data_IF_508657303789
#
_entry.id   IF_508657303789
#
_cell.length_a   1.000
_cell.length_b   1.000
_cell.length_c   1.000
_cell.angle_alpha   90.00
_cell.angle_beta   90.00
_cell.angle_gamma   90.00
#
_symmetry.space_group_name_H-M   'P 1'
#
loop_
_entity.id
_entity.type
_entity.pdbx_description
1 polymer ?
#
# COMPACT_ATOMS: atom_id res chain seq x y z
N UNK A 1 -24.32 1.05 -0.68
CA UNK A 1 -23.81 2.46 -0.91
C UNK A 1 -23.63 1.95 -2.64
N UNK A 2 -24.30 2.94 -3.91
CA UNK A 2 -24.19 3.14 -5.78
C UNK A 2 -22.73 3.05 -5.92
N UNK A 3 -22.31 2.33 -6.47
CA UNK A 3 -21.14 2.91 -7.43
C UNK A 3 -22.03 3.89 -8.25
N UNK A 4 -21.25 5.03 -7.93
CA UNK A 4 -21.10 6.30 -9.16
C UNK A 4 -20.18 6.31 -9.80
N UNK A 5 -20.14 6.02 -11.12
CA UNK A 5 -19.49 5.76 -12.16
C UNK A 5 -18.08 7.00 -12.24
N UNK A 6 -18.97 8.35 -11.92
CA UNK A 6 -18.86 9.63 -12.31
C UNK A 6 -18.21 10.09 -10.50
N UNK A 7 -17.69 9.61 -9.73
CA UNK A 7 -17.13 9.99 -8.24
C UNK A 7 -15.79 10.48 -9.05
N UNK A 8 -15.61 11.39 -9.47
CA UNK A 8 -14.48 12.80 -9.65
C UNK A 8 -14.62 13.43 -8.74
N UNK A 9 -13.45 14.34 -8.55
CA UNK A 9 -13.24 15.73 -7.89
C UNK A 9 -12.06 15.78 -7.09
N UNK A 10 -12.04 17.37 -6.83
CA UNK A 10 -10.87 17.51 -6.55
C UNK A 10 -9.54 17.54 -6.73
N UNK A 11 -9.36 16.97 -8.24
CA UNK A 11 -8.20 16.61 -8.55
C UNK A 11 -7.92 15.30 -8.42
N UNK A 12 -9.05 14.24 -8.30
CA UNK A 12 -9.07 12.62 -7.93
C UNK A 12 -9.59 11.94 -8.75
N UNK A 13 -9.21 10.99 -8.88
CA UNK A 13 -9.49 9.18 -9.51
C UNK A 13 -10.64 8.78 -7.94
N UNK A 14 -10.75 7.73 -8.76
CA UNK A 14 -11.55 6.60 -7.90
C UNK A 14 -10.08 5.58 -7.67
N UNK A 15 -9.43 5.99 -6.79
CA UNK A 15 -7.81 4.80 -7.10
C UNK A 15 -8.20 3.44 -5.76
N UNK A 16 -7.78 2.42 -6.66
CA UNK A 16 -8.05 0.92 -6.02
C UNK A 16 -6.85 1.30 -4.59
N UNK A 17 -7.05 1.10 -3.67
CA UNK A 17 -5.93 0.43 -2.84
C UNK A 17 -4.73 -0.65 -2.89
N UNK A 18 -5.80 -1.50 -3.38
CA UNK A 18 -5.25 -2.91 -3.75
C UNK A 18 -5.43 -2.83 -5.56
N UNK A 19 -4.68 -3.14 -6.20
CA UNK A 19 -4.93 -3.03 -7.65
C UNK A 19 -6.00 -4.30 -8.42
N UNK A 20 -6.32 -4.22 -9.60
CA UNK A 20 -6.74 -5.39 -10.20
C UNK A 20 -6.10 -6.41 -10.36
N UNK A 21 -4.88 -6.20 -10.78
CA UNK A 21 -3.61 -7.05 -10.94
C UNK A 21 -3.51 -8.27 -9.89
N UNK A 22 -3.08 -7.71 -8.41
CA UNK A 22 -2.95 -8.45 -7.68
C UNK A 22 -4.20 -9.23 -7.19
N UNK A 23 -5.13 -9.68 -8.28
CA UNK A 23 -6.71 -10.34 -7.58
C UNK A 23 -6.83 -11.10 -8.81
N UNK A 24 -6.54 -11.75 -9.27
CA UNK A 24 -6.48 -11.97 -11.18
C UNK A 24 -7.02 -13.80 -11.06
N UNK A 25 -6.86 -14.38 -9.68
CA UNK A 25 -7.15 -16.08 -9.57
C UNK A 25 -8.78 -16.29 -10.00
N UNK A 26 -9.76 -15.79 -9.66
CA UNK A 26 -11.39 -15.79 -10.32
C UNK A 26 -11.46 -14.93 -10.63
N UNK A 27 -12.44 -14.86 -11.88
CA UNK A 27 -13.97 -13.24 -11.75
C UNK A 27 -13.64 -12.95 -9.90
N UNK A 28 -14.76 -13.63 -8.95
CA UNK A 28 -14.80 -13.59 -7.99
C UNK A 28 -13.94 -12.63 -7.05
N UNK A 29 -12.70 -13.30 -7.32
CA UNK A 29 -11.55 -12.60 -6.54
C UNK A 29 -11.19 -11.24 -6.83
N UNK A 30 -11.29 -10.62 -8.19
CA UNK A 30 -11.45 -9.68 -8.97
C UNK A 30 -12.24 -8.91 -8.95
N UNK A 31 -13.60 -9.03 -8.48
CA UNK A 31 -14.74 -8.44 -8.34
C UNK A 31 -14.85 -7.44 -7.12
N UNK A 32 -13.92 -8.09 -6.20
CA UNK A 32 -13.91 -7.74 -4.31
C UNK A 32 -12.76 -5.97 -4.38
N UNK A 33 -12.16 -6.28 -5.56
CA UNK A 33 -11.73 -4.98 -5.63
C UNK A 33 -12.17 -3.47 -5.87
N UNK A 34 -13.43 -3.53 -6.62
CA UNK A 34 -14.00 -3.18 -6.99
C UNK A 34 -15.12 -2.48 -5.74
N UNK A 35 -14.89 -2.94 -5.11
CA UNK A 35 -16.06 -2.58 -3.49
C UNK A 35 -15.63 -1.47 -2.86
N UNK A 36 -16.50 -0.48 -2.07
CA UNK A 36 -15.73 0.77 -2.05
C UNK A 36 -14.71 0.74 -1.15
N UNK A 37 -14.92 -0.29 0.02
CA UNK A 37 -13.74 -0.33 1.24
C UNK A 37 -12.52 -0.54 0.22
N UNK A 38 -12.48 -0.73 -0.51
CA UNK A 38 -10.98 -0.42 -1.31
C UNK A 38 -11.02 1.00 -2.30
N UNK A 39 -11.28 1.34 -2.22
CA UNK A 39 -11.49 2.79 -3.21
C UNK A 39 -11.08 4.20 -2.09
N UNK A 40 -10.26 4.88 -2.59
CA UNK A 40 -9.95 6.19 -2.03
C UNK A 40 -9.86 7.23 -3.14
N UNK A 41 -9.99 8.66 -2.84
CA UNK A 41 -9.40 9.56 -3.88
C UNK A 41 -8.00 9.40 -4.08
N UNK A 42 -7.57 9.35 -5.24
CA UNK A 42 -6.17 9.38 -5.59
C UNK A 42 -5.94 10.52 -6.41
N UNK A 43 -5.01 11.35 -6.55
CA UNK A 43 -4.64 12.35 -7.50
C UNK A 43 -4.64 11.82 -8.77
N UNK A 44 -4.89 12.43 -9.51
CA UNK A 44 -4.92 11.80 -10.96
C UNK A 44 -3.87 11.97 -11.83
N UNK A 45 -3.23 13.36 -11.47
CA UNK A 45 -1.88 13.76 -12.14
C UNK A 45 -0.70 12.85 -12.22
N UNK A 46 -0.45 12.89 -10.83
CA UNK A 46 0.85 12.11 -10.00
C UNK A 46 0.85 11.25 -9.59
N UNK A 47 -0.10 10.55 -8.59
CA UNK A 47 -0.46 9.43 -8.05
C UNK A 47 -0.71 8.53 -8.63
N UNK A 48 -2.01 7.97 -8.98
CA UNK A 48 -2.80 7.35 -9.57
C UNK A 48 -2.01 6.40 -10.35
N UNK A 49 -2.21 6.91 -11.56
CA UNK A 49 -2.05 6.10 -13.23
C UNK A 49 -1.16 6.80 -13.96
N UNK A 50 -0.76 5.94 -15.02
CA UNK A 50 0.24 6.31 -16.20
C UNK A 50 1.73 7.01 -15.33
N UNK A 51 2.28 6.22 -14.52
CA UNK A 51 3.98 6.52 -14.25
C UNK A 51 3.34 7.41 -12.79
N UNK A 52 2.33 7.10 -12.43
CA UNK A 52 2.33 8.11 -10.32
C UNK A 52 3.05 7.30 -9.73
N UNK A 53 2.59 8.25 -8.45
CA UNK A 53 3.64 7.33 -7.64
C UNK A 53 2.78 5.86 -6.65
N UNK A 54 1.55 5.89 -6.44
CA UNK A 54 1.22 4.73 -5.94
C UNK A 54 1.16 3.31 -7.47
N UNK A 55 0.98 3.88 -8.60
CA UNK A 55 1.50 2.99 -9.88
C UNK A 55 3.07 2.24 -9.69
N UNK A 56 3.59 3.06 -9.92
CA UNK A 56 5.14 2.48 -9.75
C UNK A 56 5.35 2.19 -8.51
N UNK A 57 4.88 2.07 -7.30
CA UNK A 57 4.39 1.58 -5.95
C UNK A 57 3.99 0.13 -6.59
N UNK A 58 3.02 -0.27 -7.09
CA UNK A 58 2.22 -0.96 -7.42
C UNK A 58 3.08 -1.98 -8.01
N UNK A 59 3.52 -1.60 -9.16
CA UNK A 59 4.57 -2.75 -10.29
C UNK A 59 5.99 -2.98 -9.50
N UNK A 60 6.49 -2.16 -8.32
CA UNK A 60 7.78 -2.50 -7.88
C UNK A 60 7.07 -3.34 -7.03
N UNK A 61 5.85 -3.78 -6.22
CA UNK A 61 5.36 -4.75 -5.70
C UNK A 61 5.40 -5.95 -6.00
N UNK A 62 4.54 -6.14 -7.14
CA UNK A 62 4.77 -6.96 -8.03
C UNK A 62 5.96 -7.99 -8.19
N UNK A 63 7.29 -6.90 -8.54
CA UNK A 63 8.31 -7.69 -8.33
C UNK A 63 8.72 -9.04 -6.88
N UNK A 64 8.06 -8.32 -5.98
CA UNK A 64 8.53 -8.73 -5.07
C UNK A 64 7.80 -10.35 -4.40
N UNK A 65 7.23 -10.49 -5.20
CA UNK A 65 7.06 -12.24 -5.24
C UNK A 65 8.19 -13.04 -5.46
N UNK A 66 8.47 -13.50 -4.61
CA UNK A 66 10.02 -14.76 -4.77
C UNK A 66 9.41 -16.18 -4.46
N UNK A 67 9.27 -16.95 -5.72
CA UNK A 67 9.03 -18.39 -5.78
C UNK A 67 7.71 -18.70 -4.83
N UNK A 68 7.03 -18.04 -4.14
CA UNK A 68 6.68 -18.75 -3.28
C UNK A 68 4.85 -17.24 -3.28
N UNK A 69 4.44 -16.85 -2.16
CA UNK A 69 3.62 -15.63 -1.50
C UNK A 69 3.93 -15.02 -1.02
N UNK A 70 3.64 -13.55 -1.87
CA UNK A 70 3.53 -12.63 -0.89
C UNK A 70 2.15 -11.83 -0.86
N UNK A 71 2.32 -11.85 1.00
CA UNK A 71 0.67 -11.49 1.95
C UNK A 71 1.36 -9.59 2.12
N UNK A 72 0.24 -9.50 1.47
CA UNK A 72 -0.46 -8.07 0.90
C UNK A 72 -1.19 -7.15 2.03
N UNK A 73 -1.54 -6.59 2.49
CA UNK A 73 -2.45 -5.14 3.85
C UNK A 73 -2.44 -3.87 3.05
N UNK A 74 -2.93 -3.44 2.55
CA UNK A 74 -3.30 -2.49 1.37
C UNK A 74 -3.53 -1.34 2.07
N UNK A 75 -3.39 -0.08 2.29
CA UNK A 75 -4.20 1.09 3.09
C UNK A 75 -3.68 2.26 3.03
N UNK A 76 -5.00 3.46 3.39
CA UNK A 76 -4.19 4.89 3.56
C UNK A 76 -4.54 5.28 5.17
N UNK A 77 -3.65 6.47 4.81
CA UNK A 77 -3.46 6.99 6.40
C UNK A 77 -3.97 8.87 5.95
N UNK A 78 -4.96 9.63 7.47
CA UNK A 78 -5.52 10.74 7.04
C UNK A 78 -4.90 11.86 8.18
N UNK A 79 -3.72 11.55 8.93
CA UNK A 79 -3.15 12.51 9.63
C UNK A 79 -1.89 13.28 9.18
N UNK A 80 -1.76 14.26 9.50
CA UNK A 80 -0.47 14.36 8.75
C UNK A 80 0.96 13.38 8.47
N UNK A 81 1.34 13.52 7.45
CA UNK A 81 2.54 12.54 7.17
C UNK A 81 3.57 13.34 6.03
N UNK A 82 4.67 12.73 6.78
CA UNK A 82 6.01 13.36 5.66
C UNK A 82 6.94 12.07 5.43
N UNK A 83 7.12 12.29 4.26
CA UNK A 83 8.19 11.19 3.60
C UNK A 83 9.30 11.49 4.26
N UNK A 84 10.42 10.10 3.79
CA UNK A 84 11.77 10.45 3.42
C UNK A 84 12.31 11.07 2.86
N UNK A 85 11.60 11.80 1.69
CA UNK A 85 11.78 13.25 0.72
C UNK A 85 11.54 14.58 1.36
N UNK A 86 10.69 14.36 2.93
CA UNK A 86 10.27 15.66 3.07
C UNK A 86 9.22 16.16 2.82
N UNK A 87 8.72 15.41 1.79
CA UNK A 87 6.97 15.98 1.01
C UNK A 87 6.14 15.54 2.42
N UNK A 88 5.74 16.72 2.83
CA UNK A 88 4.75 17.08 3.92
C UNK A 88 3.23 17.19 3.85
N UNK A 89 1.88 16.11 3.86
CA UNK A 89 0.88 15.98 2.98
C UNK A 89 -0.12 16.53 4.45
N UNK A 90 -0.56 17.25 4.79
CA UNK A 90 -1.45 17.93 6.24
C UNK A 90 -3.54 17.24 5.00
N UNK A 91 -4.32 17.11 6.58
CA UNK A 91 -5.55 16.00 6.41
C UNK A 91 -6.20 17.49 5.76
N UNK A 92 -7.13 16.77 4.93
CA UNK A 92 -7.87 17.69 3.87
C UNK A 92 -9.03 16.82 3.67
N UNK A 93 -10.21 17.85 3.43
CA UNK A 93 -11.32 17.17 2.65
C UNK A 93 -11.84 17.87 1.63
N UNK A 94 -12.39 16.96 0.25
CA UNK A 94 -12.44 17.56 -0.85
C UNK A 94 -14.03 17.24 -1.45
N UNK A 95 -14.12 17.77 -2.50
CA UNK A 95 -16.03 17.48 -3.38
C UNK A 95 -15.46 16.32 -4.30
N UNK A 96 -15.73 15.33 -3.45
CA UNK A 96 -15.61 13.89 -4.32
C UNK A 96 -16.81 13.30 -4.33
N UNK A 97 -16.94 12.72 -5.79
CA UNK A 97 -18.20 11.43 -6.02
C UNK A 97 -19.73 12.29 -5.57
N UNK A 98 -20.01 13.71 -5.86
CA UNK A 98 -20.75 14.55 -5.12
C UNK A 98 -21.08 14.78 -3.90
N UNK A 99 -20.14 14.31 -2.64
CA UNK A 99 -20.31 14.88 -1.37
C UNK A 99 -18.79 15.96 -1.72
N UNK A 100 -19.53 16.86 -0.26
CA UNK A 100 -18.58 18.05 0.02
C UNK A 100 -17.43 17.67 1.81
N UNK A 101 -17.22 16.79 1.93
CA UNK A 101 -16.78 16.45 3.04
C UNK A 101 -16.12 14.85 2.97
N UNK A 102 -15.95 14.58 1.91
CA UNK A 102 -14.51 13.31 1.44
C UNK A 102 -13.69 13.64 2.31
N UNK A 103 -12.77 12.95 3.64
CA UNK A 103 -11.34 12.77 3.81
C UNK A 103 -10.58 12.43 2.60
N UNK A 104 -9.69 12.95 2.50
CA UNK A 104 -8.64 12.82 0.89
C UNK A 104 -7.33 12.00 2.14
N UNK A 105 -6.65 10.92 1.74
CA UNK A 105 -5.36 10.36 2.12
C UNK A 105 -4.58 11.18 2.27
N UNK A 106 -3.48 11.30 2.88
CA UNK A 106 -2.36 12.01 3.44
C UNK A 106 -1.18 11.01 2.74
N UNK A 107 -1.30 9.36 3.12
CA UNK A 107 -0.58 8.49 2.65
C UNK A 107 -0.93 7.60 2.18
N UNK A 108 -0.58 6.18 1.61
CA UNK A 108 -0.94 5.15 0.90
C UNK A 108 0.62 4.02 1.82
N UNK A 109 -0.15 2.97 1.44
CA UNK A 109 1.12 1.74 2.15
C UNK A 109 0.80 0.81 1.91
N UNK A 110 1.83 -0.16 1.87
CA UNK A 110 2.13 -1.68 1.51
C UNK A 110 2.29 -2.31 2.46
N UNK A 111 1.54 -2.78 3.76
CA UNK A 111 2.95 -3.56 4.58
C UNK A 111 3.01 -5.52 3.95
N UNK A 112 4.30 -5.60 3.97
CA UNK A 112 4.61 -6.98 3.34
C UNK A 112 4.97 -8.23 3.87
N UNK A 113 4.71 -8.94 4.12
CA UNK A 113 5.23 -10.15 4.40
C UNK A 113 5.76 -11.42 3.34
N UNK A 114 6.45 -12.37 3.61
CA UNK A 114 6.98 -13.15 2.68
C UNK A 114 8.02 -13.87 3.31
N UNK A 115 8.39 -15.30 2.75
CA UNK A 115 9.69 -16.05 3.20
C UNK A 115 10.82 -15.68 2.19
N UNK A 116 11.62 -15.38 2.89
CA UNK A 116 13.40 -15.08 2.37
C UNK A 116 13.82 -16.07 1.51
N UNK A 117 13.52 -17.49 0.98
CA UNK A 117 14.02 -18.12 -0.09
C UNK A 117 12.68 -18.63 -0.89
N UNK A 118 11.72 -18.36 -0.89
CA UNK A 118 10.52 -18.76 -1.23
C UNK A 118 9.73 -20.16 -1.06
N UNK A 119 9.14 -20.62 -1.62
CA UNK A 119 8.52 -21.01 -0.74
C UNK A 119 9.34 -22.64 0.51
N UNK A 120 8.71 -22.51 1.28
CA UNK A 120 9.29 -23.36 2.74
C UNK A 120 8.35 -24.68 2.54
N UNK A 121 8.02 -25.33 2.24
CA UNK A 121 7.22 -26.34 2.59
C UNK A 121 6.31 -26.09 3.63
N UNK A 122 6.29 -24.99 4.17
CA UNK A 122 5.49 -24.74 5.34
C UNK A 122 4.79 -23.45 5.32
N UNK A 123 3.60 -23.78 6.29
CA UNK A 123 2.80 -22.50 6.79
C UNK A 123 3.52 -21.33 7.37
N UNK A 124 3.23 -19.63 6.93
CA UNK A 124 4.27 -18.63 7.08
C UNK A 124 4.21 -18.74 8.85
N UNK A 125 3.01 -18.86 9.01
CA UNK A 125 2.64 -18.78 11.02
C UNK A 125 3.72 -20.39 11.47
N UNK A 126 4.34 -20.93 10.49
CA UNK A 126 5.07 -22.23 11.35
C UNK A 126 6.86 -21.58 10.97
N UNK A 127 6.97 -20.83 10.48
CA UNK A 127 8.33 -20.30 10.27
C UNK A 127 8.86 -19.61 10.96
N UNK A 128 10.28 -19.46 11.11
CA UNK A 128 10.95 -18.82 11.98
C UNK A 128 10.87 -17.71 11.88
N UNK A 129 11.35 -16.48 12.65
CA UNK A 129 11.91 -15.32 12.20
C UNK A 129 13.01 -15.22 11.40
N UNK A 130 13.77 -15.67 11.24
CA UNK A 130 15.02 -15.83 10.55
C UNK A 130 14.52 -16.69 8.90
N UNK A 131 13.81 -17.07 8.71
CA UNK A 131 12.89 -17.35 7.75
C UNK A 131 12.15 -16.18 6.56
N UNK A 132 12.14 -15.40 7.68
CA UNK A 132 10.52 -14.06 6.94
C UNK A 132 11.09 -13.03 7.09
N UNK A 133 10.95 -12.24 5.75
CA UNK A 133 10.65 -10.98 6.29
C UNK A 133 9.57 -10.21 6.00
N UNK A 134 9.43 -8.78 6.50
CA UNK A 134 8.38 -8.22 6.21
C UNK A 134 8.69 -6.23 6.08
N UNK A 135 7.80 -5.60 5.85
CA UNK A 135 8.21 -4.21 5.75
C UNK A 135 7.04 -3.51 5.50
N UNK A 136 6.78 -2.33 5.92
CA UNK A 136 5.91 -1.18 5.16
C UNK A 136 6.47 -0.04 4.07
N UNK A 137 5.87 -0.46 3.22
CA UNK A 137 6.21 0.84 1.55
C UNK A 137 5.06 1.86 2.11
N UNK A 138 5.74 3.11 2.12
CA UNK A 138 4.54 4.06 2.47
C UNK A 138 5.11 5.35 1.32
N UNK A 139 3.77 6.25 0.80
CA UNK A 139 3.76 6.86 -0.29
C UNK A 139 3.10 7.94 0.00
N UNK A 140 3.97 9.43 0.74
CA UNK A 140 3.18 10.82 0.91
C UNK A 140 2.02 11.05 -0.51
N UNK A 141 0.88 11.03 -0.16
CA UNK A 141 0.06 11.35 -1.41
C UNK A 141 0.36 12.40 -1.98
N UNK A 142 1.05 12.77 -3.16
CA UNK A 142 1.61 14.12 -3.63
C UNK A 142 1.68 13.58 -5.36
N UNK A 143 1.38 14.74 -5.76
CA UNK A 143 1.69 14.95 -7.39
C UNK A 143 3.28 14.64 -7.46
N UNK A 144 4.53 15.02 -6.95
CA UNK A 144 5.93 15.31 -6.48
C UNK A 144 6.81 14.00 -6.62
N UNK A 145 5.71 12.76 -6.76
CA UNK A 145 6.47 11.76 -6.52
C UNK A 145 5.96 10.64 -8.29
N UNK A 146 5.33 11.82 -8.97
CA UNK A 146 5.20 11.23 -10.36
C UNK A 146 6.52 10.79 -11.18
N UNK A 147 6.94 9.46 -11.78
CA UNK A 147 7.91 9.41 -12.60
C UNK A 147 9.41 8.85 -11.89
N UNK A 148 8.69 8.69 -10.18
CA UNK A 148 9.68 8.38 -8.84
C UNK A 148 9.76 6.69 -8.46
N UNK A 149 10.30 5.93 -9.42
CA UNK A 149 10.34 4.96 -8.64
C UNK A 149 10.39 4.90 -7.25
N UNK A 150 9.95 3.60 -6.15
CA UNK A 150 10.08 3.28 -5.07
C UNK A 150 11.58 3.10 -4.69
N UNK A 151 12.26 3.87 -3.28
CA UNK A 151 13.50 4.13 -2.65
C UNK A 151 13.40 3.29 -1.31
N UNK A 152 14.69 3.70 -0.54
CA UNK A 152 14.72 3.02 0.68
C UNK A 152 13.60 4.13 1.47
N UNK A 153 13.83 5.32 1.27
CA UNK A 153 13.04 6.54 2.10
C UNK A 153 12.04 6.19 2.03
N UNK A 154 11.08 5.34 1.61
CA UNK A 154 9.85 5.19 1.67
C UNK A 154 9.55 3.95 2.22
N UNK A 155 10.46 3.32 3.08
CA UNK A 155 10.37 2.27 3.68
C UNK A 155 10.29 2.25 5.61
N UNK A 156 9.33 1.83 5.94
CA UNK A 156 9.80 1.65 7.77
C UNK A 156 9.26 0.18 7.94
N UNK A 157 9.24 -0.06 9.30
CA UNK A 157 8.90 -1.44 10.06
C UNK A 157 7.13 -1.92 10.06
N UNK A 158 7.93 -2.32 10.27
CA UNK A 158 6.15 -2.81 10.92
C UNK A 158 5.14 -2.60 11.86
N UNK A 159 6.10 -2.46 12.94
CA UNK A 159 6.06 -1.91 13.79
C UNK A 159 5.77 -0.58 13.96
N UNK A 160 6.71 0.44 13.21
CA UNK A 160 6.28 1.84 13.04
C UNK A 160 5.08 2.15 12.52
N UNK A 161 4.91 1.07 11.19
CA UNK A 161 3.36 1.36 10.66
C UNK A 161 2.06 1.08 11.37
N UNK A 162 2.46 0.29 12.59
CA UNK A 162 1.53 -0.82 13.55
C UNK A 162 1.38 1.01 14.42
N UNK A 163 2.60 1.95 14.78
CA UNK A 163 2.28 2.62 15.72
C UNK A 163 1.23 4.12 14.91
N UNK A 164 2.00 3.97 14.09
CA UNK A 164 1.43 5.10 13.21
C UNK A 164 0.38 5.08 12.51
N UNK A 165 -0.59 3.96 12.35
CA UNK A 165 -1.77 3.47 11.98
C UNK A 165 -2.68 3.15 13.11
N UNK A 166 -2.29 2.90 14.08
CA UNK A 166 -2.70 1.97 15.32
C UNK A 166 -3.24 0.73 14.55
N UNK A 167 -3.18 -0.51 13.78
CA UNK A 167 -3.69 -1.56 13.36
C UNK A 167 -2.35 -2.55 13.78
N UNK A 168 -2.84 -3.76 13.57
CA UNK A 168 -2.09 -4.46 13.88
C UNK A 168 -1.85 -5.46 12.80
N UNK A 169 -0.74 -5.71 12.21
CA UNK A 169 -0.35 -6.35 11.10
C UNK A 169 0.51 -7.50 11.18
N UNK A 170 -0.40 -8.94 10.39
CA UNK A 170 0.15 -9.93 10.23
C UNK A 170 0.12 -10.69 11.78
N UNK A 171 -0.95 -10.30 12.72
CA UNK A 171 -0.81 -11.07 13.71
C UNK A 171 -1.12 -12.38 14.37
N UNK A 172 -1.52 -12.50 13.10
CA UNK A 172 -1.59 -14.51 12.80
C UNK A 172 -0.32 -15.09 12.66
N UNK A 173 0.93 -14.56 12.69
CA UNK A 173 2.15 -14.66 12.19
C UNK A 173 3.22 -14.38 13.24
N UNK A 174 3.31 -15.08 14.38
CA UNK A 174 3.78 -14.89 15.52
C UNK A 174 5.00 -14.43 15.54
N UNK A 175 6.19 -15.06 14.35
CA UNK A 175 7.80 -15.04 14.28
C UNK A 175 7.87 -13.51 13.44
N UNK A 176 6.54 -13.21 13.00
CA UNK A 176 7.17 -11.52 11.80
C UNK A 176 8.33 -10.95 12.37
N UNK A 177 9.18 -10.64 11.23
CA UNK A 177 10.42 -10.00 11.95
C UNK A 177 9.64 -8.14 12.15
N UNK A 178 8.89 -7.88 12.58
CA UNK A 178 8.21 -6.59 12.29
C UNK A 178 8.82 -5.08 12.78
N UNK A 179 9.80 -5.82 13.82
CA UNK A 179 10.51 -4.52 14.25
C UNK A 179 12.30 -3.71 13.50
N UNK A 180 12.16 -4.47 12.72
CA UNK A 180 13.35 -4.45 11.79
C UNK A 180 13.33 -4.76 10.10
N UNK A 181 13.95 -4.29 9.16
CA UNK A 181 13.79 -4.61 7.73
C UNK A 181 15.60 -4.26 7.47
N UNK A 182 15.58 -5.17 5.91
CA UNK A 182 16.88 -4.59 5.37
C UNK A 182 16.58 -4.31 3.95
N UNK A 183 16.80 -3.18 3.36
CA UNK A 183 16.65 -2.40 2.23
C UNK A 183 16.84 -3.29 1.31
N UNK A 184 17.98 -3.57 1.36
CA UNK A 184 18.81 -4.75 0.40
C UNK A 184 18.43 -5.91 0.18
N UNK A 185 17.47 -6.65 1.23
CA UNK A 185 16.52 -7.79 0.89
C UNK A 185 15.38 -7.48 -0.09
N UNK A 186 15.15 -6.02 -0.33
CA UNK A 186 13.58 -6.26 -1.08
C UNK A 186 14.26 -5.25 -2.51
N UNK A 187 15.58 -5.61 -2.66
CA UNK A 187 16.30 -4.62 -3.75
C UNK A 187 16.33 -3.02 -4.04
N UNK A 188 16.73 -2.43 -2.84
CA UNK A 188 16.47 -1.05 -2.09
C UNK A 188 17.41 -0.76 -1.42
#
# INVERSE_FOLDING_TARGET
>A
IQYNSKATGGGCNKGHMLGSAERTSSTETNRQVFYYTNIAPQLSSGFNTGGGGWNLLEDYIDTQVVKDTLYEVVGCYFETFTDGYGNAVNPKTISFGGRNDVSMPTMFYYAVLRTKKGNSGKSVKDCKADELQCVAFVRAHTNSLKGQEPSSKEMMSIADLERLTGFSYFAGVPNAPKDSFKASDWGL
#
